data_IF_218833171648
#
_entry.id   IF_218833171648
#
_cell.length_a   1.000
_cell.length_b   1.000
_cell.length_c   1.000
_cell.angle_alpha   90.00
_cell.angle_beta   90.00
_cell.angle_gamma   90.00
#
_symmetry.space_group_name_H-M   'P 1'
#
loop_
_entity.id
_entity.type
_entity.pdbx_description
1 polymer ?
#
# COMPACT_ATOMS: atom_id res chain seq x y z
N UNK A 1 19.61 -13.95 -30.93
CA UNK A 1 20.48 -13.07 -31.05
C UNK A 1 21.32 -12.62 -29.82
N UNK A 2 22.59 -12.87 -29.87
CA UNK A 2 23.52 -12.73 -28.67
C UNK A 2 23.92 -11.22 -29.03
N UNK A 3 23.84 -10.56 -27.72
CA UNK A 3 24.14 -8.95 -27.51
C UNK A 3 25.52 -9.12 -27.57
N UNK A 4 26.81 -9.27 -27.91
CA UNK A 4 27.65 -8.72 -27.93
C UNK A 4 28.09 -7.37 -27.09
N UNK A 5 27.99 -7.12 -25.79
CA UNK A 5 28.51 -6.61 -24.99
C UNK A 5 29.70 -6.22 -25.33
N UNK A 6 30.59 -5.40 -26.18
CA UNK A 6 31.65 -5.00 -25.87
C UNK A 6 32.81 -5.07 -24.19
N UNK A 7 32.99 -6.19 -23.92
CA UNK A 7 33.56 -6.15 -22.42
C UNK A 7 34.33 -5.43 -22.46
N UNK A 8 35.48 -4.50 -23.17
CA UNK A 8 36.42 -3.58 -22.95
C UNK A 8 34.98 -2.14 -22.87
N UNK A 9 34.34 -1.99 -23.44
CA UNK A 9 33.54 -0.52 -23.18
C UNK A 9 32.74 -1.18 -22.10
N UNK A 10 32.01 -2.21 -21.71
CA UNK A 10 31.82 -2.19 -20.19
C UNK A 10 32.53 -2.35 -19.23
N UNK A 11 33.49 -2.26 -18.94
CA UNK A 11 34.53 -2.13 -17.59
C UNK A 11 35.07 -0.95 -17.79
N UNK A 12 35.23 -0.08 -18.87
CA UNK A 12 35.64 1.42 -18.93
C UNK A 12 34.68 1.98 -18.00
N UNK A 13 33.58 1.88 -18.64
CA UNK A 13 32.01 2.42 -17.81
C UNK A 13 31.88 2.29 -16.95
N UNK A 14 32.26 0.65 -16.11
CA UNK A 14 32.16 0.59 -14.84
C UNK A 14 33.22 1.09 -14.09
N UNK A 15 34.32 1.33 -14.27
CA UNK A 15 35.60 1.86 -13.82
C UNK A 15 35.21 3.41 -14.07
N UNK A 16 34.93 3.98 -14.71
CA UNK A 16 34.23 5.47 -14.61
C UNK A 16 33.06 5.67 -13.61
N UNK A 17 32.45 5.01 -13.25
CA UNK A 17 31.34 4.65 -12.34
C UNK A 17 31.52 4.31 -10.66
N UNK A 18 32.75 4.02 -10.90
CA UNK A 18 33.27 3.12 -9.42
C UNK A 18 34.31 4.31 -9.02
N UNK A 19 34.55 5.26 -10.41
CA UNK A 19 35.44 6.27 -9.70
C UNK A 19 36.88 5.98 -9.88
N UNK A 20 37.18 5.06 -10.29
CA UNK A 20 38.57 4.59 -10.29
C UNK A 20 39.49 4.95 -11.91
N UNK A 21 38.92 5.71 -13.12
CA UNK A 21 38.74 6.20 -13.88
C UNK A 21 38.44 5.67 -15.29
N UNK A 22 38.99 6.12 -16.49
CA UNK A 22 39.01 5.56 -17.88
C UNK A 22 40.12 4.38 -17.74
N UNK A 23 39.90 3.42 -18.18
CA UNK A 23 40.68 1.94 -18.42
C UNK A 23 41.80 2.15 -18.71
N UNK A 24 41.87 2.93 -20.08
CA UNK A 24 43.66 3.78 -20.76
C UNK A 24 44.26 4.35 -19.69
N UNK A 25 43.89 4.76 -18.56
CA UNK A 25 44.69 5.56 -17.22
C UNK A 25 45.27 5.13 -16.35
N UNK A 26 45.04 3.39 -16.53
CA UNK A 26 45.76 3.01 -15.79
C UNK A 26 46.96 2.68 -15.80
N UNK A 27 48.05 2.52 -15.11
CA UNK A 27 49.37 3.01 -15.70
C UNK A 27 49.49 1.14 -15.72
N UNK A 28 49.12 -0.01 -15.14
CA UNK A 28 49.53 -1.34 -15.57
C UNK A 28 48.79 -1.99 -16.48
N UNK A 29 49.03 -2.46 -17.48
CA UNK A 29 48.50 -3.04 -18.73
C UNK A 29 48.47 -4.48 -18.20
N UNK A 30 48.79 -4.60 -17.08
CA UNK A 30 48.37 -6.01 -16.65
C UNK A 30 47.22 -6.13 -15.77
N UNK A 31 47.02 -4.84 -14.96
CA UNK A 31 45.90 -4.76 -13.82
C UNK A 31 44.39 -4.31 -15.18
N UNK A 32 44.95 -3.48 -16.09
CA UNK A 32 43.76 -3.77 -17.23
C UNK A 32 42.89 -4.94 -17.53
N UNK A 33 44.11 -6.15 -17.96
CA UNK A 33 43.51 -7.06 -18.55
C UNK A 33 43.09 -8.35 -17.51
N UNK A 34 43.13 -7.88 -16.03
CA UNK A 34 42.50 -8.26 -14.89
C UNK A 34 41.06 -8.21 -14.68
N UNK A 35 41.53 -6.47 -14.97
CA UNK A 35 39.67 -6.19 -14.98
C UNK A 35 39.09 -6.40 -15.99
N UNK A 36 39.08 -6.70 -17.36
CA UNK A 36 38.64 -7.42 -18.59
C UNK A 36 38.64 -8.53 -17.93
N UNK A 37 39.39 -9.74 -17.59
CA UNK A 37 38.92 -11.09 -17.03
C UNK A 37 38.07 -11.52 -16.08
N UNK A 38 38.14 -9.92 -15.15
CA UNK A 38 36.93 -10.26 -13.89
C UNK A 38 35.58 -9.90 -14.47
N UNK A 39 35.50 -8.80 -15.45
CA UNK A 39 34.15 -8.28 -15.98
C UNK A 39 33.52 -9.44 -16.45
N UNK A 40 34.20 -9.93 -17.53
CA UNK A 40 34.12 -11.27 -18.47
C UNK A 40 33.61 -12.47 -17.57
N UNK A 41 34.08 -12.77 -16.42
CA UNK A 41 33.44 -13.81 -15.69
C UNK A 41 32.42 -13.32 -14.94
N UNK A 42 32.14 -12.16 -14.54
CA UNK A 42 30.88 -11.57 -14.21
C UNK A 42 29.72 -11.30 -14.83
N UNK A 43 29.81 -11.07 -15.98
CA UNK A 43 28.92 -10.76 -17.07
C UNK A 43 28.41 -12.35 -16.99
N UNK A 44 29.10 -13.23 -17.36
CA UNK A 44 29.02 -14.64 -17.74
C UNK A 44 27.83 -15.26 -16.60
N UNK A 45 28.17 -15.06 -15.44
CA UNK A 45 27.67 -14.88 -14.07
C UNK A 45 26.30 -14.51 -14.46
N UNK A 46 25.90 -13.19 -14.69
CA UNK A 46 24.53 -12.53 -14.64
C UNK A 46 23.88 -13.50 -15.91
N UNK A 47 24.58 -13.28 -16.58
CA UNK A 47 24.34 -14.48 -17.79
C UNK A 47 23.38 -15.93 -17.69
N UNK A 48 24.56 -16.41 -16.99
CA UNK A 48 23.77 -17.42 -16.16
C UNK A 48 22.58 -17.34 -15.24
N UNK A 49 22.39 -16.46 -15.02
CA UNK A 49 21.41 -16.08 -13.18
C UNK A 49 20.43 -15.76 -14.41
N UNK A 50 20.56 -15.12 -15.52
CA UNK A 50 19.62 -14.24 -15.98
C UNK A 50 18.45 -16.02 -17.15
N UNK A 51 19.62 -16.75 -17.79
CA UNK A 51 19.04 -18.03 -17.96
C UNK A 51 18.34 -19.09 -17.13
N UNK A 52 19.10 -19.23 -15.66
CA UNK A 52 18.46 -19.58 -14.62
C UNK A 52 17.01 -19.63 -14.47
N UNK A 53 16.83 -17.50 -13.90
CA UNK A 53 16.04 -17.13 -14.12
C UNK A 53 14.29 -17.29 -14.92
N UNK A 54 14.82 -17.37 -15.88
CA UNK A 54 14.22 -18.11 -17.32
C UNK A 54 13.86 -19.69 -16.91
N UNK A 55 14.67 -20.26 -17.05
CA UNK A 55 13.97 -21.85 -16.43
C UNK A 55 13.45 -21.69 -15.53
N UNK A 56 13.39 -21.39 -14.08
CA UNK A 56 12.71 -21.40 -13.14
C UNK A 56 11.51 -21.04 -13.85
N UNK A 57 11.13 -19.76 -14.24
CA UNK A 57 9.79 -19.57 -15.10
C UNK A 57 9.14 -20.36 -15.76
N UNK A 58 9.80 -20.86 -16.82
CA UNK A 58 9.61 -22.26 -17.53
C UNK A 58 9.00 -23.27 -16.75
N UNK A 59 10.03 -23.66 -16.06
CA UNK A 59 10.07 -25.06 -14.59
C UNK A 59 9.00 -24.81 -13.86
N UNK A 60 8.25 -23.87 -13.34
CA UNK A 60 7.29 -23.12 -12.73
C UNK A 60 6.18 -23.79 -12.41
N UNK A 61 5.97 -24.81 -13.87
CA UNK A 61 4.54 -24.94 -14.00
C UNK A 61 4.69 -26.73 -14.65
N UNK A 62 5.45 -27.47 -13.42
CA UNK A 62 5.18 -28.96 -14.01
C UNK A 62 4.09 -29.34 -14.14
N UNK A 63 3.59 -30.16 -15.64
CA UNK A 63 2.56 -30.40 -15.41
C UNK A 63 2.77 -31.85 -16.38
N UNK A 64 1.70 -32.66 -16.55
CA UNK A 64 1.42 -34.14 -17.39
C UNK A 64 1.99 -33.83 -18.52
N UNK A 65 1.91 -32.33 -19.52
CA UNK A 65 2.30 -32.28 -20.88
C UNK A 65 3.73 -32.04 -20.84
N UNK A 66 4.14 -31.08 -19.96
CA UNK A 66 5.81 -30.93 -19.64
C UNK A 66 6.71 -32.33 -19.20
N UNK A 67 5.79 -32.54 -18.46
CA UNK A 67 6.28 -34.44 -18.48
C UNK A 67 6.69 -35.58 -19.70
N UNK A 68 5.27 -35.29 -20.10
CA UNK A 68 5.21 -36.12 -21.29
C UNK A 68 6.44 -35.49 -22.35
N UNK A 69 6.23 -34.38 -22.81
CA UNK A 69 7.35 -34.09 -23.60
C UNK A 69 8.81 -34.33 -23.09
N UNK A 70 9.17 -34.13 -21.86
CA UNK A 70 10.67 -34.64 -21.52
C UNK A 70 10.99 -35.87 -21.18
N UNK A 71 10.19 -36.71 -20.65
CA UNK A 71 10.11 -38.60 -20.80
C UNK A 71 9.91 -38.82 -22.31
N UNK A 72 9.87 -38.06 -23.37
CA UNK A 72 9.53 -38.61 -24.87
C UNK A 72 8.12 -39.57 -25.01
N UNK A 73 7.44 -39.74 -23.77
CA UNK A 73 6.50 -40.76 -23.31
C UNK A 73 4.83 -39.85 -24.20
N UNK A 74 4.41 -40.47 -25.26
CA UNK A 74 3.33 -40.15 -25.67
C UNK A 74 2.20 -39.57 -24.75
N UNK A 75 1.43 -38.25 -24.92
CA UNK A 75 0.70 -38.40 -23.80
C UNK A 75 -0.49 -39.06 -23.60
N UNK A 76 -1.41 -39.72 -24.96
CA UNK A 76 -2.25 -40.64 -24.88
C UNK A 76 -1.75 -42.18 -24.15
N UNK A 77 -0.36 -42.30 -24.35
CA UNK A 77 -0.31 -43.52 -23.29
C UNK A 77 0.08 -43.03 -21.84
N UNK A 78 0.06 -41.94 -21.43
CA UNK A 78 -0.08 -41.61 -20.50
C UNK A 78 -1.45 -41.46 -19.65
N UNK A 79 -2.23 -41.33 -20.62
CA UNK A 79 -3.68 -41.42 -19.80
C UNK A 79 -4.24 -42.22 -20.16
N UNK A 80 -4.22 -43.33 -20.79
CA UNK A 80 -4.50 -44.57 -21.21
C UNK A 80 -4.79 -45.75 -19.68
N UNK A 81 -3.62 -44.66 -19.48
CA UNK A 81 -2.79 -46.15 -17.85
C UNK A 81 -3.58 -44.67 -16.67
N UNK A 82 -4.48 -44.40 -16.87
CA UNK A 82 -5.03 -43.38 -15.79
C UNK A 82 -4.40 -43.66 -14.59
N UNK A 83 -5.11 -44.64 -14.03
CA UNK A 83 -5.12 -45.35 -13.01
C UNK A 83 -2.77 -45.46 -12.24
N UNK A 84 -2.23 -45.70 -12.91
CA UNK A 84 -0.57 -46.06 -12.46
C UNK A 84 0.61 -44.81 -12.74
N UNK A 85 -0.04 -44.29 -14.44
CA UNK A 85 1.39 -44.18 -15.20
C UNK A 85 0.30 -42.40 -14.62
N UNK A 86 -0.54 -41.86 -14.88
CA UNK A 86 -0.87 -40.55 -14.59
C UNK A 86 -0.99 -40.09 -13.06
N UNK A 87 -1.23 -41.09 -12.36
CA UNK A 87 -1.25 -40.69 -10.48
C UNK A 87 0.01 -41.27 -10.19
N UNK A 88 1.03 -41.55 -11.12
CA UNK A 88 2.33 -41.99 -10.17
C UNK A 88 3.06 -39.82 -10.71
N UNK A 89 2.75 -39.57 -12.04
CA UNK A 89 3.26 -38.53 -11.94
C UNK A 89 2.68 -36.88 -11.13
N UNK A 90 0.88 -37.15 -10.89
CA UNK A 90 0.55 -36.35 -10.52
C UNK A 90 0.98 -35.80 -9.23
N UNK A 91 0.73 -37.19 -8.36
CA UNK A 91 2.02 -37.29 -7.10
C UNK A 91 2.87 -37.15 -6.82
N UNK A 92 4.04 -37.51 -7.56
CA UNK A 92 5.64 -36.32 -7.89
C UNK A 92 5.49 -35.42 -7.98
N UNK A 93 5.00 -34.42 -8.82
CA UNK A 93 4.53 -33.39 -9.12
C UNK A 93 4.26 -33.01 -8.06
N UNK A 94 3.27 -33.00 -7.08
CA UNK A 94 3.09 -32.35 -6.08
C UNK A 94 4.05 -32.02 -4.80
N UNK A 95 4.81 -33.80 -4.91
CA UNK A 95 6.38 -34.30 -3.97
C UNK A 95 7.00 -32.98 -3.97
N UNK A 96 7.19 -33.06 -5.45
CA UNK A 96 8.43 -31.79 -6.19
C UNK A 96 7.96 -30.36 -5.35
N UNK A 97 6.64 -30.29 -5.89
CA UNK A 97 6.13 -28.77 -5.77
C UNK A 97 6.41 -28.26 -4.15
N UNK A 98 5.59 -29.51 -3.16
CA UNK A 98 6.16 -29.41 -1.58
C UNK A 98 7.80 -29.45 -0.97
N UNK A 99 8.49 -29.95 -2.09
CA UNK A 99 10.63 -29.82 -1.48
C UNK A 99 10.82 -28.53 -1.77
N UNK A 100 9.82 -27.56 -2.44
CA UNK A 100 9.89 -26.37 -3.15
C UNK A 100 11.30 -25.65 -2.94
N UNK A 101 12.51 -25.84 -3.36
CA UNK A 101 14.08 -25.84 -3.25
C UNK A 101 13.82 -24.34 -3.02
N UNK A 102 13.55 -22.98 -4.17
CA UNK A 102 13.58 -21.65 -3.96
C UNK A 102 12.70 -21.23 -3.14
N UNK A 103 11.74 -21.48 -2.46
CA UNK A 103 10.85 -21.42 -1.38
C UNK A 103 9.72 -20.08 -2.18
N UNK A 104 9.36 -20.38 -3.85
CA UNK A 104 8.83 -19.29 -4.67
C UNK A 104 7.52 -19.09 -4.67
N UNK A 105 6.90 -20.08 -3.80
CA UNK A 105 5.63 -20.30 -3.48
C UNK A 105 5.18 -19.59 -2.27
N UNK A 106 5.89 -19.71 -1.29
CA UNK A 106 6.01 -18.87 -0.10
C UNK A 106 6.55 -17.67 -0.28
N UNK A 107 7.06 -17.34 -1.13
CA UNK A 107 7.71 -15.53 -1.28
C UNK A 107 6.53 -15.24 -1.70
N UNK A 108 5.76 -15.76 -3.02
CA UNK A 108 4.40 -14.96 -3.26
C UNK A 108 3.31 -14.97 -2.34
N UNK A 109 3.32 -16.09 -1.63
CA UNK A 109 2.13 -15.91 -0.63
C UNK A 109 2.27 -14.64 0.45
N UNK A 110 3.86 -14.64 1.01
CA UNK A 110 4.37 -13.47 1.85
C UNK A 110 4.17 -12.48 0.88
N UNK A 111 4.56 -12.09 0.30
CA UNK A 111 4.00 -10.96 -0.76
C UNK A 111 2.83 -10.29 -0.27
N UNK A 112 1.96 -11.35 -0.97
CA UNK A 112 0.41 -11.23 -0.75
C UNK A 112 0.29 -10.40 0.22
N UNK A 113 -0.01 -11.27 1.54
CA UNK A 113 0.09 -11.05 2.81
C UNK A 113 0.88 -9.75 3.10
N UNK A 114 1.78 -9.55 2.80
CA UNK A 114 2.53 -8.18 2.85
C UNK A 114 1.63 -6.95 2.29
N UNK A 115 0.68 -6.91 1.25
CA UNK A 115 0.00 -6.33 0.58
C UNK A 115 -1.39 -5.91 1.24
N UNK A 116 -1.62 -6.88 1.80
CA UNK A 116 -2.85 -6.68 2.67
C UNK A 116 -2.67 -6.54 3.59
N UNK A 117 -1.67 -6.25 4.85
CA UNK A 117 -0.83 -5.86 5.78
C UNK A 117 -1.11 -4.64 5.45
N UNK A 118 -0.40 -3.94 4.37
CA UNK A 118 -0.07 -2.33 4.00
C UNK A 118 -1.00 -1.78 3.64
N UNK A 119 -2.20 -2.35 3.08
CA UNK A 119 -3.67 -1.80 2.47
C UNK A 119 -4.55 -1.52 4.10
N UNK A 120 -4.69 -2.65 4.87
CA UNK A 120 -5.23 -2.15 6.24
C UNK A 120 -4.34 -1.45 7.40
N UNK A 121 -3.04 -1.01 6.87
CA UNK A 121 -2.35 -0.23 7.58
C UNK A 121 -2.81 1.24 7.78
N UNK A 122 -2.59 1.06 6.11
CA UNK A 122 -3.38 2.65 5.23
C UNK A 122 -4.53 2.89 5.92
N UNK A 123 -5.38 2.31 6.03
CA UNK A 123 -7.06 2.50 6.27
C UNK A 123 -6.66 3.00 7.66
N UNK A 124 -6.06 2.17 8.90
CA UNK A 124 -5.94 2.67 9.87
C UNK A 124 -5.65 3.97 10.34
N UNK A 125 -4.67 4.14 10.01
CA UNK A 125 -4.28 5.62 9.35
C UNK A 125 -5.35 6.63 8.79
N UNK A 126 -5.68 6.19 8.15
CA UNK A 126 -6.99 7.46 7.80
C UNK A 126 -7.89 7.35 8.75
N UNK A 127 -7.70 5.95 9.20
CA UNK A 127 -8.95 6.26 10.79
C UNK A 127 -8.41 7.34 11.42
N UNK A 128 -7.38 7.11 11.98
CA UNK A 128 -6.56 8.28 13.15
C UNK A 128 -6.93 9.52 12.97
N UNK A 129 -7.02 9.87 11.67
CA UNK A 129 -6.66 11.19 10.68
C UNK A 129 -8.24 11.61 11.10
N UNK A 130 -9.82 10.65 10.28
CA UNK A 130 -11.11 11.13 10.59
C UNK A 130 -11.45 11.60 12.17
N UNK A 131 -10.48 10.33 13.23
CA UNK A 131 -11.10 10.75 14.57
C UNK A 131 -10.49 12.23 15.33
N UNK A 132 -9.29 12.42 14.61
CA UNK A 132 -8.86 13.66 15.25
C UNK A 132 -9.66 14.69 14.70
N UNK A 133 -10.17 14.90 13.03
CA UNK A 133 -11.00 15.61 12.61
C UNK A 133 -12.05 15.79 13.56
N UNK A 134 -12.82 14.77 13.95
CA UNK A 134 -14.07 14.72 14.79
C UNK A 134 -13.92 14.88 15.90
N UNK A 135 -12.73 14.61 16.42
CA UNK A 135 -12.46 15.46 17.68
C UNK A 135 -12.62 16.46 17.99
N UNK A 136 -11.84 17.29 17.31
CA UNK A 136 -11.89 18.90 17.06
C UNK A 136 -13.06 19.14 16.69
N UNK A 137 -14.23 19.00 15.74
CA UNK A 137 -15.39 19.58 15.60
C UNK A 137 -16.20 19.43 16.23
N UNK A 138 -16.10 18.40 17.50
CA UNK A 138 -16.51 17.95 18.66
C UNK A 138 -16.23 19.66 19.82
N UNK A 139 -15.13 19.25 19.75
CA UNK A 139 -14.35 20.76 20.75
C UNK A 139 -15.32 22.05 20.02
N UNK A 140 -15.32 22.39 18.86
CA UNK A 140 -15.69 23.43 18.37
C UNK A 140 -17.27 23.85 18.51
N UNK A 141 -17.92 22.28 18.58
CA UNK A 141 -19.33 22.48 18.82
C UNK A 141 -19.55 22.53 20.49
N UNK A 142 -19.17 22.25 20.99
CA UNK A 142 -19.50 22.29 22.38
C UNK A 142 -18.91 23.48 23.04
N UNK A 143 -17.98 24.33 22.55
CA UNK A 143 -17.40 25.52 22.73
C UNK A 143 -18.69 26.80 22.19
N UNK A 144 -19.53 26.62 21.25
CA UNK A 144 -20.56 27.07 20.34
C UNK A 144 -21.88 27.16 21.15
N UNK A 145 -21.89 25.65 21.22
CA UNK A 145 -23.23 25.64 22.28
C UNK A 145 -23.09 26.15 23.79
N UNK A 146 -21.99 25.96 24.56
CA UNK A 146 -21.57 27.13 25.88
C UNK A 146 -22.37 28.09 25.84
N UNK A 147 -21.72 28.78 24.27
CA UNK A 147 -21.75 29.96 23.79
C UNK A 147 -23.00 30.58 24.29
N UNK A 148 -23.72 30.02 23.45
CA UNK A 148 -25.16 29.68 23.12
C UNK A 148 -26.43 29.51 24.26
N UNK A 149 -25.78 28.90 25.37
CA UNK A 149 -26.47 28.70 26.62
C UNK A 149 -26.39 30.14 26.77
N UNK A 150 -25.53 30.75 27.26
CA UNK A 150 -25.36 32.03 28.01
C UNK A 150 -25.42 33.17 27.46
N UNK A 151 -26.36 33.13 26.01
CA UNK A 151 -26.43 34.57 25.40
C UNK A 151 -28.00 33.72 25.59
N UNK A 152 -27.97 32.92 25.80
CA UNK A 152 -30.45 32.43 25.89
C UNK A 152 -30.21 32.90 27.42
N UNK A 153 -29.62 32.44 28.17
CA UNK A 153 -29.74 32.91 29.65
C UNK A 153 -29.81 34.74 29.93
N UNK A 154 -28.48 35.56 29.09
CA UNK A 154 -28.71 36.99 29.39
C UNK A 154 -29.91 37.67 28.84
N UNK A 155 -30.71 36.73 27.61
CA UNK A 155 -31.94 37.25 26.73
C UNK A 155 -33.00 37.07 27.63
N UNK A 156 -32.68 36.00 28.55
CA UNK A 156 -34.03 35.80 29.21
C UNK A 156 -34.17 36.53 30.34
N UNK A 157 -33.12 36.87 31.19
CA UNK A 157 -32.95 37.84 32.01
C UNK A 157 -33.20 39.30 31.54
N UNK A 158 -33.24 39.94 30.69
CA UNK A 158 -33.83 40.63 29.87
C UNK A 158 -35.19 40.89 29.63
N UNK A 159 -35.56 39.53 28.83
CA UNK A 159 -37.04 39.48 28.60
C UNK A 159 -37.94 39.53 30.02
N UNK A 160 -37.28 39.08 31.14
CA UNK A 160 -37.71 38.96 32.17
C UNK A 160 -37.49 40.38 32.61
N UNK A 161 -36.74 41.36 32.79
CA UNK A 161 -37.02 42.76 32.76
C UNK A 161 -38.01 43.28 32.24
N UNK A 162 -38.10 43.41 31.08
CA UNK A 162 -39.00 43.95 29.97
C UNK A 162 -40.81 43.34 30.40
N UNK A 163 -40.41 42.60 30.87
CA UNK A 163 -42.23 41.79 31.27
C UNK A 163 -42.64 42.63 32.58
N UNK A 164 -41.61 42.67 33.65
CA UNK A 164 -41.78 43.49 34.36
C UNK A 164 -42.00 44.91 34.66
N UNK A 165 -41.00 45.88 33.53
CA UNK A 165 -41.34 47.00 33.28
C UNK A 165 -42.74 47.18 32.70
N UNK A 166 -42.85 46.65 31.90
CA UNK A 166 -44.34 46.37 31.05
C UNK A 166 -45.95 46.08 31.78
N UNK A 167 -45.57 45.20 32.88
CA UNK A 167 -46.35 44.60 33.98
C UNK A 167 -46.97 46.17 34.92
N UNK A 168 -45.39 47.05 35.09
CA UNK A 168 -45.82 48.44 36.12
C UNK A 168 -46.05 49.06 34.89
N UNK A 169 -45.51 49.33 33.63
CA UNK A 169 -46.41 50.51 33.10
C UNK A 169 -48.01 50.24 32.95
N UNK A 170 -48.62 48.90 32.66
CA UNK A 170 -50.05 48.28 32.57
C UNK A 170 -50.61 48.94 33.74
N UNK A 171 -50.08 48.93 34.88
CA UNK A 171 -50.85 49.24 36.04
C UNK A 171 -50.99 50.59 36.21
N UNK A 172 -50.14 51.49 35.90
CA UNK A 172 -49.93 52.83 35.92
C UNK A 172 -50.77 53.45 34.35
N UNK A 173 -51.27 53.01 33.37
CA UNK A 173 -52.06 53.06 32.57
C UNK A 173 -53.11 52.79 32.94
N UNK A 174 -53.49 51.51 33.32
CA UNK A 174 -55.28 51.53 34.23
C UNK A 174 -55.48 52.58 35.50
N UNK A 175 -54.25 53.22 36.44
CA UNK A 175 -54.01 53.80 37.34
C UNK A 175 -54.97 55.38 37.28
N UNK A 176 -54.18 55.29 35.31
CA UNK A 176 -54.76 56.80 34.98
C UNK A 176 -56.06 57.03 34.49
N UNK A 177 -56.60 55.36 33.66
CA UNK A 177 -57.51 55.23 33.27
C UNK A 177 -58.83 55.42 34.30
N UNK A 178 -58.66 54.91 35.28
CA UNK A 178 -59.92 54.74 36.75
C UNK A 178 -59.76 56.65 37.04
N UNK A 179 -58.89 57.26 36.91
CA UNK A 179 -58.83 58.77 37.23
C UNK A 179 -59.55 59.90 36.18
N UNK A 180 -59.81 59.09 34.65
CA UNK A 180 -60.71 59.59 33.58
C UNK A 180 -61.67 59.39 33.82
N UNK A 181 -62.61 58.82 34.52
CA UNK A 181 -63.86 58.63 34.38
C UNK A 181 -64.93 59.58 34.73
N UNK A 182 -64.64 60.63 33.78
CA UNK A 182 -66.15 61.71 34.32
C UNK A 182 -67.44 60.98 33.95
N UNK A 183 -68.17 60.89 35.36
CA UNK A 183 -69.72 60.63 35.25
C UNK A 183 -70.05 61.28 34.46
N UNK A 184 -70.91 60.69 33.19
CA UNK A 184 -71.90 61.81 32.35
C UNK A 184 -73.13 61.28 33.16
N UNK A 185 -73.58 61.88 33.10
CA UNK A 185 -75.10 62.77 34.38
C UNK A 185 -76.14 61.77 33.96
#
# INVERSE_FOLDING_TARGET
MDICINIEECVNENTIKFGIGELEGIGSLTVQKQLVKIEEFLQDFCMNQKRLSEQLKQFSKLSISSVSAGAKVPRSQINLNTNTLKLYIENRIIEIEKKDIFNIKKHERLKGEKRELETHLDGLRQQIVDSFELKLRLEMLESENKRLILQMESRQKDVQKLEEKNSKLRKALNEQNKKKIVPFN
#
